data_IF_985429928719
#
_entry.id   IF_985429928719
#
_cell.length_a   1.000
_cell.length_b   1.000
_cell.length_c   1.000
_cell.angle_alpha   90.00
_cell.angle_beta   90.00
_cell.angle_gamma   90.00
#
_symmetry.space_group_name_H-M   'P 1'
#
loop_
_entity.id
_entity.type
_entity.pdbx_description
1 polymer ?
#
# COMPACT_ATOMS: atom_id res chain seq x y z
N UNK A 1 -85.56 -6.65 -42.83
CA UNK A 1 -84.21 -5.67 -42.28
C UNK A 1 -84.33 -5.85 -40.93
N UNK A 2 -84.83 -6.76 -40.27
CA UNK A 2 -84.96 -5.78 -38.64
C UNK A 2 -83.58 -6.71 -37.68
N UNK A 3 -83.20 -7.96 -38.15
CA UNK A 3 -82.57 -9.00 -38.09
C UNK A 3 -81.19 -8.44 -37.73
N UNK A 4 -80.75 -7.38 -38.94
CA UNK A 4 -79.55 -6.94 -39.27
C UNK A 4 -78.73 -5.64 -37.71
N UNK A 5 -80.18 -5.04 -37.40
CA UNK A 5 -80.22 -3.77 -36.84
C UNK A 5 -79.89 -4.42 -35.08
N UNK A 6 -80.82 -5.49 -34.71
CA UNK A 6 -80.08 -6.07 -33.57
C UNK A 6 -78.81 -6.69 -33.49
N UNK A 7 -78.17 -7.31 -34.37
CA UNK A 7 -76.74 -7.40 -34.38
C UNK A 7 -75.64 -6.75 -34.08
N UNK A 8 -75.94 -5.30 -34.72
CA UNK A 8 -75.65 -3.97 -35.15
C UNK A 8 -75.72 -3.78 -33.56
N UNK A 9 -76.28 -3.49 -32.97
CA UNK A 9 -76.59 -3.44 -31.20
C UNK A 9 -76.22 -4.32 -30.28
N UNK A 10 -76.34 -5.32 -30.80
CA UNK A 10 -75.61 -6.36 -29.56
C UNK A 10 -73.70 -6.12 -29.82
N UNK A 11 -73.85 -6.06 -30.99
CA UNK A 11 -71.76 -5.65 -31.24
C UNK A 11 -71.60 -4.60 -30.34
N UNK A 12 -72.20 -3.80 -30.76
CA UNK A 12 -71.94 -1.91 -29.94
C UNK A 12 -71.96 -1.72 -28.31
N UNK A 13 -72.88 -2.80 -27.47
CA UNK A 13 -73.09 -3.11 -26.51
C UNK A 13 -71.89 -4.08 -25.79
N UNK A 14 -71.77 -5.20 -26.61
CA UNK A 14 -70.30 -5.92 -26.66
C UNK A 14 -69.13 -5.05 -26.38
N UNK A 15 -68.78 -4.20 -27.39
CA UNK A 15 -67.79 -3.21 -27.24
C UNK A 15 -67.16 -2.62 -26.43
N UNK A 16 -68.49 -2.14 -25.95
CA UNK A 16 -68.65 -1.10 -24.45
C UNK A 16 -68.48 -1.76 -23.40
N UNK A 17 -69.06 -2.92 -23.31
CA UNK A 17 -68.51 -3.99 -22.02
C UNK A 17 -67.03 -4.09 -22.10
N UNK A 18 -66.52 -4.72 -22.90
CA UNK A 18 -64.92 -5.06 -23.25
C UNK A 18 -63.69 -3.60 -22.80
N UNK A 19 -64.46 -2.78 -23.37
CA UNK A 19 -63.34 -1.47 -23.15
C UNK A 19 -63.49 -0.99 -21.13
N UNK A 20 -65.01 -1.11 -21.11
CA UNK A 20 -64.88 -1.07 -19.38
C UNK A 20 -64.07 -2.29 -19.00
N UNK A 21 -64.26 -3.49 -19.14
CA UNK A 21 -63.19 -4.46 -18.51
C UNK A 21 -62.33 -4.21 -18.73
N UNK A 22 -61.62 -3.68 -19.64
CA UNK A 22 -60.15 -3.48 -20.03
C UNK A 22 -59.50 -1.77 -19.21
N UNK A 23 -60.43 -1.12 -19.24
CA UNK A 23 -60.44 -0.29 -18.24
C UNK A 23 -60.16 -0.28 -16.74
N UNK A 24 -60.95 -1.89 -16.03
CA UNK A 24 -61.11 -1.87 -14.83
C UNK A 24 -59.79 -2.54 -14.21
N UNK A 25 -59.29 -3.40 -15.68
CA UNK A 25 -58.20 -4.15 -15.64
C UNK A 25 -56.98 -3.37 -15.58
N UNK A 26 -56.55 -2.38 -16.39
CA UNK A 26 -55.65 -1.78 -16.67
C UNK A 26 -55.65 -0.50 -15.45
N UNK A 27 -56.85 0.10 -14.47
CA UNK A 27 -56.94 0.54 -13.29
C UNK A 27 -56.04 -0.62 -11.96
N UNK A 28 -56.35 -1.96 -12.11
CA UNK A 28 -55.87 -2.71 -11.07
C UNK A 28 -54.51 -3.29 -11.38
N UNK A 29 -53.98 -3.26 -12.45
CA UNK A 29 -52.58 -3.07 -12.73
C UNK A 29 -52.39 -1.74 -12.31
N UNK A 30 -52.38 -0.91 -12.35
CA UNK A 30 -51.81 0.46 -11.84
C UNK A 30 -51.47 0.21 -10.61
N UNK A 31 -52.85 -0.24 -9.49
CA UNK A 31 -52.88 -0.11 -8.21
C UNK A 31 -51.92 -1.27 -8.13
N UNK A 32 -51.64 -2.51 -8.30
CA UNK A 32 -51.13 -3.19 -8.20
C UNK A 32 -49.48 -3.46 -8.60
N UNK A 33 -49.40 -2.23 -9.49
CA UNK A 33 -47.39 -1.53 -9.75
C UNK A 33 -47.22 -0.57 -8.81
N UNK A 34 -48.27 0.29 -8.46
CA UNK A 34 -47.75 1.33 -7.27
C UNK A 34 -47.48 0.55 -6.00
N UNK A 35 -48.57 -0.29 -5.71
CA UNK A 35 -47.95 -1.11 -4.63
C UNK A 35 -46.89 -1.87 -4.39
N UNK A 36 -46.47 -2.77 -5.71
CA UNK A 36 -45.19 -3.26 -5.63
C UNK A 36 -44.35 -2.38 -5.86
N UNK A 37 -44.36 -0.86 -6.23
CA UNK A 37 -42.76 0.27 -6.72
C UNK A 37 -43.04 0.82 -4.83
N UNK A 38 -43.99 0.66 -4.01
CA UNK A 38 -43.80 0.54 -2.33
C UNK A 38 -43.20 0.35 -1.90
N UNK A 39 -43.48 -1.03 -1.94
CA UNK A 39 -43.06 -2.61 -1.62
C UNK A 39 -41.21 -2.88 -2.09
N UNK A 40 -40.63 -1.97 -2.64
CA UNK A 40 -39.12 -2.09 -3.24
C UNK A 40 -38.21 -1.54 -1.64
N UNK A 41 -37.77 -2.72 -0.78
CA UNK A 41 -37.26 -2.29 0.09
C UNK A 41 -36.08 -1.12 0.04
N UNK A 42 -35.97 -0.05 1.72
CA UNK A 42 -35.40 0.79 2.00
C UNK A 42 -34.12 1.31 1.08
N UNK A 43 -34.01 2.43 0.06
CA UNK A 43 -32.79 2.28 -0.85
C UNK A 43 -32.38 3.07 0.32
N UNK A 44 -31.03 2.51 0.47
CA UNK A 44 -29.83 2.71 1.44
C UNK A 44 -29.22 3.80 0.24
N UNK A 45 -29.88 5.07 1.02
CA UNK A 45 -29.61 6.74 0.67
C UNK A 45 -28.46 6.65 0.44
N UNK A 46 -27.78 6.20 -1.17
CA UNK A 46 -25.86 5.96 -1.03
C UNK A 46 -26.17 7.39 -1.46
N UNK A 47 -25.31 8.28 -1.22
CA UNK A 47 -25.11 9.69 -1.00
C UNK A 47 -24.29 10.03 -2.52
N UNK A 48 -24.80 11.18 -3.27
CA UNK A 48 -24.28 11.00 -4.50
C UNK A 48 -22.75 11.19 -5.08
N UNK A 49 -22.13 11.13 -3.50
CA UNK A 49 -20.32 11.25 -4.12
C UNK A 49 -20.15 9.29 -3.76
N UNK A 50 -20.97 8.57 -3.67
CA UNK A 50 -20.24 6.76 -3.77
C UNK A 50 -19.93 6.24 -4.89
N UNK A 51 -20.64 6.82 -5.68
CA UNK A 51 -20.07 6.23 -7.40
C UNK A 51 -18.69 7.37 -7.59
N UNK A 52 -18.47 8.33 -7.31
CA UNK A 52 -17.19 8.62 -7.38
C UNK A 52 -16.17 8.02 -6.61
N UNK A 53 -16.16 8.14 -5.19
CA UNK A 53 -15.21 7.21 -4.23
C UNK A 53 -15.34 5.85 -4.52
N UNK A 54 -16.09 5.14 -5.62
CA UNK A 54 -16.34 3.43 -5.87
C UNK A 54 -15.13 3.46 -7.05
N UNK A 55 -15.52 4.30 -7.73
CA UNK A 55 -14.66 4.82 -9.12
C UNK A 55 -13.08 4.56 -8.50
N UNK A 56 -13.03 6.14 -7.62
CA UNK A 56 -11.80 5.86 -7.65
C UNK A 56 -11.07 5.03 -6.46
N UNK A 57 -11.68 4.59 -5.43
CA UNK A 57 -10.88 3.09 -4.95
C UNK A 57 -10.79 1.94 -6.29
N UNK A 58 -11.37 1.95 -6.95
CA UNK A 58 -11.16 0.68 -8.15
C UNK A 58 -9.89 0.89 -8.47
N UNK A 59 -9.73 2.79 -9.50
CA UNK A 59 -8.17 3.25 -9.88
C UNK A 59 -7.53 2.85 -9.24
N UNK A 60 -7.59 3.53 -7.86
CA UNK A 60 -6.27 3.21 -6.93
C UNK A 60 -6.35 1.44 -7.01
N UNK A 61 -7.02 0.57 -6.80
CA UNK A 61 -7.13 -1.19 -6.50
C UNK A 61 -6.02 -1.26 -8.18
N UNK A 62 -6.51 -0.93 -9.18
CA UNK A 62 -6.01 -1.19 -10.23
C UNK A 62 -4.70 -0.67 -10.64
N UNK A 63 -4.31 0.60 -10.06
CA UNK A 63 -2.78 1.20 -9.90
C UNK A 63 -1.95 0.27 -8.70
N UNK A 64 -2.73 -0.03 -7.73
CA UNK A 64 -1.88 -0.97 -7.18
C UNK A 64 -1.29 -2.30 -7.84
N UNK A 65 -2.44 -3.05 -8.46
CA UNK A 65 -2.01 -4.26 -8.75
C UNK A 65 -1.64 -4.65 -10.14
N UNK A 66 -1.39 -3.52 -11.21
CA UNK A 66 -0.26 -2.74 -11.78
C UNK A 66 0.72 -3.09 -11.52
N UNK A 67 1.62 -2.14 -10.00
CA UNK A 67 2.70 -2.15 -9.53
C UNK A 67 3.46 -3.17 -9.00
N UNK A 68 2.55 -4.25 -8.71
CA UNK A 68 2.87 -5.52 -8.02
C UNK A 68 2.64 -6.78 -9.35
N UNK A 69 2.58 -6.41 -10.53
CA UNK A 69 2.53 -7.59 -11.73
C UNK A 69 3.59 -8.17 -11.69
N UNK A 70 3.81 -9.30 -11.58
CA UNK A 70 4.88 -10.10 -11.71
C UNK A 70 5.24 -10.78 -13.65
N UNK A 71 6.05 -11.45 -14.07
CA UNK A 71 6.40 -11.33 -15.32
C UNK A 71 5.41 -12.18 -15.77
N UNK A 72 5.00 -13.02 -15.35
CA UNK A 72 3.81 -14.19 -15.42
C UNK A 72 2.28 -13.80 -15.58
N UNK A 73 1.88 -12.35 -15.22
CA UNK A 73 1.07 -11.18 -15.54
C UNK A 73 0.71 -10.65 -16.84
N UNK A 74 -0.41 -10.62 -17.17
CA UNK A 74 -1.14 -9.53 -18.17
C UNK A 74 -0.51 -8.09 -18.54
N UNK A 75 -0.61 -7.98 -16.78
CA UNK A 75 -0.25 -6.24 -16.44
C UNK A 75 1.17 -5.96 -16.30
N UNK A 76 1.98 -7.17 -16.59
CA UNK A 76 3.61 -6.88 -16.19
C UNK A 76 4.10 -6.10 -17.77
N UNK A 77 3.43 -5.77 -18.82
CA UNK A 77 3.77 -4.66 -19.86
C UNK A 77 3.09 -3.49 -19.47
N UNK A 78 2.00 -3.41 -18.56
CA UNK A 78 1.65 -1.93 -18.24
C UNK A 78 2.60 -1.14 -16.64
N UNK A 79 3.18 -2.38 -15.78
CA UNK A 79 3.93 -2.01 -15.36
C UNK A 79 5.15 -1.58 -15.45
N UNK A 80 6.07 -2.55 -16.58
CA UNK A 80 7.44 -1.43 -17.14
C UNK A 80 7.00 -0.33 -17.68
N UNK A 81 5.52 -0.08 -18.45
CA UNK A 81 5.83 1.05 -18.91
C UNK A 81 5.64 2.23 -18.02
N UNK A 82 4.94 1.87 -16.93
CA UNK A 82 5.01 3.05 -15.95
C UNK A 82 6.27 3.08 -15.16
N UNK A 83 6.78 2.17 -15.01
CA UNK A 83 8.56 2.39 -14.18
C UNK A 83 9.29 3.09 -15.21
N UNK A 84 9.00 2.90 -16.68
CA UNK A 84 10.49 3.78 -17.63
C UNK A 84 9.58 5.09 -17.99
N UNK A 85 8.09 5.17 -17.42
CA UNK A 85 7.80 6.79 -17.96
C UNK A 85 8.24 7.35 -16.36
N UNK A 86 8.33 6.52 -15.35
CA UNK A 86 9.19 7.76 -13.83
C UNK A 86 10.45 7.95 -14.24
N UNK A 87 11.15 7.25 -14.73
CA UNK A 87 13.01 7.71 -15.50
C UNK A 87 12.70 9.46 -15.32
N UNK A 88 11.85 9.65 -16.21
CA UNK A 88 12.14 11.33 -16.52
C UNK A 88 11.94 12.17 -15.34
N UNK A 89 11.14 11.39 -14.04
CA UNK A 89 10.97 12.43 -13.69
C UNK A 89 11.72 12.03 -11.69
N UNK A 90 12.71 11.51 -12.22
CA UNK A 90 13.58 10.93 -11.02
C UNK A 90 15.07 11.94 -10.76
N UNK A 91 14.93 11.87 -9.83
CA UNK A 91 16.41 12.89 -9.44
C UNK A 91 17.42 12.32 -9.99
N UNK A 92 17.84 10.83 -9.73
CA UNK A 92 18.85 10.36 -10.23
C UNK A 92 18.20 8.82 -11.03
N UNK A 93 18.65 9.85 -12.45
CA UNK A 93 17.68 8.76 -13.58
C UNK A 93 18.91 7.29 -13.63
N UNK A 94 20.27 7.53 -13.53
CA UNK A 94 21.12 6.42 -14.15
C UNK A 94 20.89 5.47 -12.89
N UNK A 95 21.16 5.78 -11.43
CA UNK A 95 20.95 5.26 -10.29
C UNK A 95 19.49 4.29 -10.07
N UNK A 96 18.33 4.80 -10.66
CA UNK A 96 17.23 4.23 -10.64
C UNK A 96 17.25 2.84 -11.79
N UNK A 97 17.80 3.22 -12.81
CA UNK A 97 17.38 2.85 -14.16
C UNK A 97 18.75 1.39 -13.64
N UNK A 98 19.59 1.64 -12.86
CA UNK A 98 20.83 0.00 -12.55
C UNK A 98 19.94 -0.74 -11.64
N UNK A 99 18.93 0.05 -10.42
CA UNK A 99 18.24 -0.74 -9.67
C UNK A 99 16.97 -1.68 -10.19
N UNK A 100 16.80 -1.00 -11.27
CA UNK A 100 16.01 -1.48 -12.08
C UNK A 100 15.84 -2.78 -13.29
N UNK A 101 17.32 -2.53 -13.73
CA UNK A 101 18.09 -3.35 -14.20
C UNK A 101 18.15 -5.01 -12.92
N UNK A 102 18.76 -4.48 -12.51
CA UNK A 102 19.31 -5.78 -11.75
C UNK A 102 18.34 -6.34 -10.87
N UNK A 103 16.92 -5.85 -10.41
CA UNK A 103 15.53 -6.15 -10.10
C UNK A 103 14.84 -7.01 -11.25
N UNK A 104 15.15 -7.06 -12.44
CA UNK A 104 14.39 -7.70 -13.69
C UNK A 104 15.52 -8.94 -14.09
N UNK A 105 16.43 -8.50 -13.71
CA UNK A 105 17.69 -9.83 -13.79
C UNK A 105 17.29 -10.61 -12.39
N UNK A 106 17.19 -10.44 -11.60
CA UNK A 106 16.84 -11.09 -10.51
C UNK A 106 15.22 -11.91 -10.42
N UNK A 107 14.30 -11.26 -11.19
CA UNK A 107 13.04 -11.87 -11.65
C UNK A 107 12.97 -13.14 -12.99
N UNK A 108 13.88 -12.63 -13.58
CA UNK A 108 13.71 -13.43 -14.84
C UNK A 108 14.58 -14.60 -13.58
N UNK A 109 15.90 -14.34 -13.36
CA UNK A 109 16.40 -15.29 -12.39
C UNK A 109 15.22 -16.17 -11.50
N UNK A 110 14.32 -15.91 -10.48
CA UNK A 110 13.32 -16.48 -10.37
C UNK A 110 12.36 -17.11 -10.92
N UNK A 111 12.24 -16.62 -12.33
CA UNK A 111 11.33 -17.83 -13.38
C UNK A 111 11.71 -18.59 -14.02
N UNK A 112 13.29 -18.79 -14.36
CA UNK A 112 14.00 -19.85 -15.05
C UNK A 112 13.85 -20.82 -13.47
N UNK A 113 14.32 -20.97 -12.44
CA UNK A 113 14.34 -21.51 -11.76
C UNK A 113 13.35 -21.94 -11.04
N UNK A 114 11.60 -21.38 -11.52
CA UNK A 114 10.53 -21.90 -11.47
C UNK A 114 9.83 -22.25 -12.41
N UNK A 115 10.80 -22.81 -13.66
CA UNK A 115 10.55 -23.36 -15.02
C UNK A 115 9.69 -22.70 -16.03
N UNK A 116 9.51 -21.63 -15.73
CA UNK A 116 7.91 -20.27 -16.39
C UNK A 116 9.11 -20.03 -17.57
N UNK A 117 9.39 -20.33 -18.65
CA UNK A 117 10.58 -19.85 -19.57
C UNK A 117 9.92 -18.58 -20.38
N UNK A 118 8.35 -18.38 -20.51
CA UNK A 118 7.89 -17.49 -21.09
C UNK A 118 7.75 -16.23 -20.18
N UNK A 119 7.49 -15.92 -18.74
CA UNK A 119 7.65 -15.08 -17.41
C UNK A 119 9.29 -15.09 -17.64
N UNK A 120 10.09 -15.70 -17.40
CA UNK A 120 11.84 -15.18 -17.84
C UNK A 120 12.06 -14.39 -18.93
N UNK A 121 11.46 -14.96 -20.28
CA UNK A 121 11.58 -14.13 -21.53
C UNK A 121 11.30 -12.65 -21.13
N UNK A 122 9.97 -12.78 -20.77
CA UNK A 122 9.43 -11.18 -20.52
C UNK A 122 10.27 -10.20 -19.79
N UNK A 123 10.61 -10.64 -18.98
CA UNK A 123 11.54 -10.24 -17.81
C UNK A 123 12.58 -9.59 -18.56
N UNK A 124 13.65 -10.99 -19.12
CA UNK A 124 14.70 -10.35 -19.92
C UNK A 124 14.16 -9.28 -20.80
N UNK A 125 13.28 -9.65 -21.71
CA UNK A 125 12.82 -8.28 -22.85
C UNK A 125 13.10 -7.08 -21.70
N UNK A 126 12.12 -6.68 -20.68
CA UNK A 126 12.06 -5.67 -19.87
C UNK A 126 13.64 -5.56 -19.39
N UNK A 127 14.39 -6.16 -19.22
CA UNK A 127 16.12 -5.78 -18.81
C UNK A 127 16.71 -5.64 -19.88
N UNK A 128 16.73 -5.91 -20.77
CA UNK A 128 17.19 -5.12 -21.92
C UNK A 128 16.71 -3.91 -22.42
N UNK A 129 15.56 -3.53 -22.40
CA UNK A 129 15.02 -1.74 -22.73
C UNK A 129 15.65 -1.52 -21.07
N UNK A 130 15.54 -2.01 -20.32
CA UNK A 130 16.35 -1.21 -19.46
C UNK A 130 17.44 -0.55 -19.37
N UNK A 131 18.55 -1.62 -19.76
CA UNK A 131 20.18 -1.31 -20.47
C UNK A 131 20.22 -0.09 -21.54
N UNK A 132 19.37 -0.66 -22.52
CA UNK A 132 19.10 0.29 -23.48
C UNK A 132 18.80 2.03 -22.74
N UNK A 133 18.32 1.93 -22.26
CA UNK A 133 17.87 3.37 -21.78
C UNK A 133 18.85 3.55 -21.00
N UNK A 134 19.55 3.02 -20.13
CA UNK A 134 20.43 3.67 -19.56
C UNK A 134 21.95 3.96 -20.23
N UNK A 135 22.09 3.13 -21.22
CA UNK A 135 23.10 3.40 -22.24
C UNK A 135 23.01 4.44 -23.06
N UNK A 136 21.76 4.98 -23.45
CA UNK A 136 21.15 6.13 -24.07
C UNK A 136 21.17 7.66 -23.32
N UNK A 137 20.73 7.46 -21.74
CA UNK A 137 20.85 7.96 -20.76
C UNK A 137 22.61 8.75 -20.50
N UNK A 138 23.10 7.61 -20.29
CA UNK A 138 25.11 7.53 -19.90
C UNK A 138 25.32 7.27 -21.38
N UNK A 139 26.05 7.98 -22.14
CA UNK A 139 26.93 8.10 -23.26
C UNK A 139 27.95 7.93 -22.79
N UNK A 140 28.96 6.97 -22.47
CA UNK A 140 30.23 6.73 -21.79
C UNK A 140 31.22 7.91 -23.19
N UNK A 141 31.68 9.06 -22.33
CA UNK A 141 32.77 9.18 -23.49
C UNK A 141 33.43 8.29 -23.67
N UNK A 142 33.66 8.42 -25.10
CA UNK A 142 34.65 7.83 -26.07
C UNK A 142 36.18 7.93 -25.64
N UNK A 143 36.43 6.74 -24.75
CA UNK A 143 37.77 6.74 -24.99
C UNK A 143 38.81 5.14 -23.80
N UNK A 144 38.77 3.93 -24.46
CA UNK A 144 39.46 2.65 -24.16
C UNK A 144 39.45 1.76 -25.19
N UNK A 145 40.33 0.94 -25.84
CA UNK A 145 40.23 0.71 -26.95
C UNK A 145 39.46 -0.51 -27.41
N UNK A 146 39.60 -0.56 -28.38
CA UNK A 146 38.82 -2.05 -29.26
C UNK A 146 40.56 -2.87 -29.00
N UNK A 147 39.57 -4.69 -28.74
CA UNK A 147 39.93 -5.23 -29.42
C UNK A 147 38.82 -5.80 -30.37
N UNK A 148 38.79 -5.58 -31.60
CA UNK A 148 38.31 -6.07 -33.25
C UNK A 148 39.07 -7.41 -32.76
N UNK A 149 38.39 -8.45 -32.64
CA UNK A 149 38.50 -9.50 -33.24
C UNK A 149 37.39 -10.36 -33.19
N UNK A 150 36.41 -10.35 -34.65
CA UNK A 150 35.84 -11.44 -35.33
C UNK A 150 36.26 -12.90 -34.46
N UNK A 151 35.95 -13.82 -34.15
CA UNK A 151 35.89 -15.27 -35.09
C UNK A 151 35.68 -16.06 -33.77
N UNK A 152 35.45 -17.14 -33.92
CA UNK A 152 34.79 -18.39 -33.56
C UNK A 152 34.48 -18.59 -32.08
N UNK A 153 33.16 -19.57 -32.01
CA UNK A 153 32.38 -20.61 -31.00
C UNK A 153 34.11 -21.62 -30.76
N UNK A 154 34.16 -21.39 -29.61
CA UNK A 154 34.76 -22.58 -28.99
C UNK A 154 34.05 -23.14 -27.55
N UNK A 155 33.60 -24.07 -27.58
CA UNK A 155 32.99 -24.69 -26.55
C UNK A 155 34.08 -25.23 -25.47
N UNK A 156 33.83 -24.79 -24.44
CA UNK A 156 34.51 -25.29 -23.15
C UNK A 156 34.34 -27.14 -22.85
N UNK A 157 35.39 -27.86 -23.52
CA UNK A 157 35.78 -29.12 -23.13
C UNK A 157 35.85 -29.16 -21.60
N UNK A 158 35.08 -30.32 -21.22
CA UNK A 158 35.40 -30.38 -19.33
C UNK A 158 36.43 -31.06 -19.55
N UNK A 159 37.87 -30.97 -18.72
CA UNK A 159 39.02 -31.59 -18.63
C UNK A 159 38.75 -31.50 -17.03
N UNK A 160 39.13 -33.27 -16.79
CA UNK A 160 38.93 -33.77 -15.36
C UNK A 160 39.73 -32.87 -14.14
N UNK A 161 39.81 -32.93 -13.24
CA UNK A 161 40.76 -32.97 -11.96
C UNK A 161 40.35 -33.55 -10.95
N UNK A 162 40.36 -35.06 -10.28
CA UNK A 162 40.04 -35.29 -9.28
C UNK A 162 40.62 -35.43 -7.87
N UNK A 163 40.20 -34.39 -6.92
CA UNK A 163 41.04 -34.97 -5.75
C UNK A 163 39.98 -34.94 -4.44
N UNK A 164 39.57 -35.96 -4.18
CA UNK A 164 39.04 -36.06 -2.77
C UNK A 164 39.93 -35.88 -1.96
N UNK A 165 39.69 -35.50 -0.45
CA UNK A 165 40.29 -35.19 0.96
C UNK A 165 38.86 -35.06 1.84
N UNK A 166 38.49 -35.90 2.57
CA UNK A 166 37.29 -36.31 3.35
C UNK A 166 38.44 -36.64 4.60
N UNK A 167 37.65 -36.20 5.73
CA UNK A 167 37.72 -36.58 7.28
C UNK A 167 39.27 -35.44 7.86
N UNK A 168 38.37 -34.35 8.77
CA UNK A 168 38.71 -35.47 10.07
C UNK A 168 36.93 -35.34 10.80
N UNK A 169 36.15 -36.44 10.96
CA UNK A 169 35.26 -36.58 11.99
C UNK A 169 35.75 -37.95 13.13
N UNK A 170 36.09 -37.61 14.36
CA UNK A 170 35.85 -38.16 15.64
C UNK A 170 36.24 -37.38 16.63
N UNK A 171 35.32 -36.90 17.43
CA UNK A 171 35.06 -37.00 19.21
C UNK A 171 33.79 -36.65 19.40
N UNK A 172 32.87 -37.61 20.31
CA UNK A 172 31.71 -37.21 20.12
C UNK A 172 31.92 -37.24 22.29
N UNK A 173 30.80 -36.68 23.06
CA UNK A 173 30.84 -37.27 24.44
C UNK A 173 31.33 -36.39 25.54
N UNK A 174 30.70 -35.99 26.69
CA UNK A 174 29.46 -35.74 27.46
C UNK A 174 29.06 -34.56 27.88
N UNK A 175 27.41 -34.69 27.66
CA UNK A 175 26.90 -34.04 28.84
C UNK A 175 26.72 -35.44 30.25
N UNK A 176 26.35 -34.47 31.49
CA UNK A 176 25.32 -33.99 31.69
C UNK A 176 25.66 -33.09 32.45
N UNK A 177 25.28 -32.19 33.43
CA UNK A 177 24.45 -32.24 35.01
C UNK A 177 23.49 -31.39 34.78
N UNK A 178 22.20 -31.75 35.63
CA UNK A 178 21.23 -30.96 35.96
C UNK A 178 21.61 -30.50 37.61
N UNK A 179 21.52 -29.45 38.20
CA UNK A 179 21.71 -28.59 38.93
C UNK A 179 20.29 -29.06 40.03
N UNK A 180 20.44 -28.72 41.42
CA UNK A 180 19.51 -29.42 42.08
C UNK A 180 18.22 -28.28 42.65
N UNK A 181 17.42 -28.65 42.50
CA UNK A 181 15.89 -27.99 43.11
C UNK A 181 15.93 -28.01 44.38
N UNK A 182 16.31 -26.96 45.39
CA UNK A 182 15.70 -26.64 46.54
C UNK A 182 14.84 -26.87 46.81
N UNK A 183 14.07 -28.12 47.70
CA UNK A 183 12.62 -28.05 48.61
C UNK A 183 12.42 -27.36 49.58
N UNK A 184 11.67 -26.54 49.90
CA UNK A 184 11.48 -26.03 50.93
C UNK A 184 10.41 -26.17 51.60
N UNK A 185 10.06 -27.33 52.54
CA UNK A 185 8.80 -27.32 53.09
C UNK A 185 8.64 -26.76 54.22
N UNK A 186 7.31 -26.19 53.99
CA UNK A 186 6.70 -25.44 55.42
C UNK A 186 6.09 -25.96 55.35
N UNK A 187 6.00 -26.56 56.88
CA UNK A 187 5.07 -26.65 58.41
C UNK A 187 3.87 -26.38 57.79
N UNK A 188 2.72 -26.89 58.24
CA UNK A 188 1.38 -26.56 58.00
C UNK A 188 1.21 -26.10 59.80
N UNK A 189 0.78 -24.52 59.84
CA UNK A 189 0.31 -24.52 61.01
C UNK A 189 -1.31 -24.05 61.18
N UNK A 190 -1.77 -24.07 62.25
CA UNK A 190 -3.07 -24.70 62.57
C UNK A 190 -3.93 -23.40 62.63
N UNK A 191 -5.04 -23.24 61.72
CA UNK A 191 -6.29 -22.11 61.45
C UNK A 191 -6.57 -21.83 62.85
N UNK A 192 -6.99 -20.44 63.08
CA UNK A 192 -7.66 -20.14 64.31
C UNK A 192 -8.90 -18.84 63.74
N UNK A 193 -9.53 -18.78 64.14
CA UNK A 193 -11.47 -18.99 63.27
C UNK A 193 -11.48 -17.51 63.08
N UNK A 194 -12.68 -17.25 62.33
CA UNK A 194 -13.62 -16.31 61.64
C UNK A 194 -13.81 -15.36 62.65
N UNK A 195 -13.48 -13.83 62.33
CA UNK A 195 -14.39 -13.16 63.12
C UNK A 195 -15.43 -13.08 61.88
N UNK A 196 -17.09 -12.68 62.28
CA UNK A 196 -18.11 -12.24 61.45
C UNK A 196 -17.75 -10.70 60.86
N UNK A 197 -17.92 -10.45 59.79
CA UNK A 197 -17.43 -9.06 59.28
C UNK A 197 -19.14 -8.59 59.64
N UNK A 198 -19.04 -7.49 60.57
CA UNK A 198 -20.05 -6.74 60.07
C UNK A 198 -20.40 -5.89 58.73
N UNK A 199 -21.76 -5.65 58.51
CA UNK A 199 -22.18 -5.56 56.93
C UNK A 199 -21.98 -4.21 56.92
N UNK A 200 -20.99 -3.98 55.79
CA UNK A 200 -20.42 -2.77 55.26
C UNK A 200 -21.18 -2.00 54.25
N UNK A 201 -21.46 -0.94 54.05
CA UNK A 201 -22.99 0.03 53.68
C UNK A 201 -22.03 -0.42 51.88
N UNK A 202 -22.76 -0.85 51.69
CA UNK A 202 -23.12 -1.25 49.56
C UNK A 202 -22.67 0.27 49.24
N UNK A 203 -21.48 0.25 48.76
CA UNK A 203 -21.10 1.06 47.83
C UNK A 203 -22.39 1.40 46.21
N UNK A 204 -22.50 2.88 46.63
CA UNK A 204 -23.48 2.87 45.62
C UNK A 204 -22.39 3.45 44.42
N UNK A 205 -22.80 2.30 43.28
CA UNK A 205 -22.36 2.34 42.12
C UNK A 205 -22.47 3.58 41.40
N UNK A 206 -22.03 4.69 41.54
CA UNK A 206 -22.52 6.04 40.99
C UNK A 206 -21.79 5.62 39.63
N UNK A 207 -22.53 4.13 38.59
CA UNK A 207 -21.92 4.17 37.15
C UNK A 207 -21.85 5.68 36.36
N UNK A 208 -20.79 6.61 36.55
CA UNK A 208 -20.36 7.86 35.74
C UNK A 208 -20.25 6.54 34.14
N UNK A 209 -21.49 6.77 33.08
CA UNK A 209 -21.18 6.43 32.44
C UNK A 209 -20.18 6.80 31.44
N UNK A 210 -18.75 6.15 30.67
CA UNK A 210 -17.94 6.63 30.29
C UNK A 210 -18.40 7.98 28.72
N UNK A 211 -17.49 8.71 29.44
CA UNK A 211 -17.77 9.79 28.43
C UNK A 211 -17.02 9.15 27.32
N UNK A 212 -17.44 8.51 26.09
CA UNK A 212 -17.04 8.16 25.04
C UNK A 212 -16.42 9.59 24.34
N UNK A 213 -15.17 9.84 25.01
CA UNK A 213 -13.84 10.14 24.40
C UNK A 213 -14.33 10.30 22.66
N UNK A 214 -15.20 11.27 21.84
CA UNK A 214 -14.87 11.09 20.77
C UNK A 214 -13.08 10.68 20.09
N UNK A 215 -13.55 9.59 19.19
CA UNK A 215 -12.99 9.36 18.93
C UNK A 215 -11.82 10.05 17.32
N UNK A 216 -10.64 10.48 17.77
CA UNK A 216 -10.00 11.62 16.57
C UNK A 216 -9.98 11.30 15.64
N UNK A 217 -11.02 11.99 14.63
CA UNK A 217 -10.87 12.01 13.56
C UNK A 217 -9.73 12.36 12.53
N UNK A 218 -9.29 11.54 11.47
CA UNK A 218 -8.10 11.98 10.71
C UNK A 218 -9.00 13.47 10.08
N UNK A 219 -7.46 14.01 9.92
CA UNK A 219 -7.63 15.91 9.06
C UNK A 219 -6.12 15.93 8.03
N UNK A 220 -6.45 16.14 7.34
CA UNK A 220 -5.25 16.88 6.41
C UNK A 220 -4.48 17.74 7.42
N UNK A 221 -3.46 17.76 7.33
CA UNK A 221 -2.29 18.62 8.23
C UNK A 221 -1.39 19.06 7.14
N UNK A 222 -1.71 20.03 6.88
CA UNK A 222 0.53 21.06 6.53
C UNK A 222 0.82 21.81 7.20
N UNK A 223 2.19 20.69 7.24
CA UNK A 223 3.39 20.77 8.08
C UNK A 223 4.36 21.51 7.03
N UNK A 224 4.80 22.73 7.71
CA UNK A 224 5.79 23.74 7.35
C UNK A 224 7.04 24.13 8.41
N UNK A 225 8.41 24.24 7.66
CA UNK A 225 9.52 24.52 8.13
C UNK A 225 10.34 24.62 7.67
N UNK A 226 11.50 24.90 7.85
CA UNK A 226 13.00 24.97 7.39
C UNK A 226 13.71 24.51 7.52
N UNK A 227 15.00 24.39 6.74
CA UNK A 227 16.12 23.55 6.43
C UNK A 227 17.02 24.02 6.69
N UNK A 228 18.16 23.96 7.89
CA UNK A 228 19.35 24.70 7.27
C UNK A 228 20.50 23.55 7.82
N UNK A 229 21.47 23.68 7.14
CA UNK A 229 22.84 23.13 7.79
C UNK A 229 23.40 24.11 8.97
N UNK A 230 24.09 23.16 9.59
CA UNK A 230 25.05 23.77 10.56
C UNK A 230 25.91 25.02 10.74
N UNK A 231 26.22 25.45 9.13
CA UNK A 231 26.66 27.34 9.22
C UNK A 231 25.59 27.91 9.32
N UNK A 232 24.05 27.23 8.82
CA UNK A 232 22.73 28.54 8.64
C UNK A 232 22.59 28.80 7.48
N UNK A 233 23.16 28.19 6.64
CA UNK A 233 22.76 28.51 5.08
C UNK A 233 21.39 27.41 4.91
N UNK A 234 20.79 27.70 3.96
CA UNK A 234 19.53 26.87 3.51
C UNK A 234 19.77 25.76 2.64
N UNK A 235 19.38 24.29 3.13
CA UNK A 235 19.04 23.29 2.35
C UNK A 235 18.22 23.15 1.35
N UNK A 236 18.96 22.72 -0.16
CA UNK A 236 18.32 22.32 -1.32
C UNK A 236 18.47 21.06 -1.70
N UNK A 237 17.15 20.43 -1.58
CA UNK A 237 16.80 19.47 -2.41
C UNK A 237 17.15 18.50 -1.13
N UNK A 238 16.65 18.76 -0.05
CA UNK A 238 16.87 17.68 1.46
C UNK A 238 15.32 16.96 1.33
N UNK A 239 15.59 15.53 1.30
CA UNK A 239 14.58 14.81 1.34
C UNK A 239 13.98 14.12 2.86
N UNK A 240 12.51 14.65 2.86
CA UNK A 240 12.03 14.57 3.57
C UNK A 240 11.10 12.82 4.11
N UNK A 241 11.49 12.16 5.16
CA UNK A 241 10.80 11.33 4.83
C UNK A 241 10.04 10.79 6.59
N UNK A 242 8.78 10.08 6.47
CA UNK A 242 8.81 9.60 8.22
C UNK A 242 9.14 8.29 8.56
N UNK A 243 10.44 7.79 7.90
CA UNK A 243 10.87 6.66 8.34
C UNK A 243 12.59 7.28 8.18
N UNK A 244 13.19 6.32 9.09
CA UNK A 244 14.99 6.96 9.02
C UNK A 244 15.84 7.01 7.56
N UNK A 245 15.10 5.68 7.03
CA UNK A 245 15.84 5.38 5.75
C UNK A 245 14.58 5.11 4.80
N UNK A 246 13.58 5.81 4.80
CA UNK A 246 12.12 5.84 4.10
C UNK A 246 11.99 6.67 2.43
N UNK A 247 11.03 6.43 1.67
CA UNK A 247 10.94 7.29 0.66
C UNK A 247 11.12 8.54 0.63
N UNK A 248 11.29 9.47 -0.09
CA UNK A 248 10.91 11.15 -0.20
C UNK A 248 9.70 11.23 -0.41
N UNK A 249 9.55 11.63 0.90
CA UNK A 249 7.73 12.22 1.13
C UNK A 249 7.86 13.76 0.70
N UNK A 250 8.53 15.06 0.51
CA UNK A 250 8.67 16.25 0.60
C UNK A 250 10.68 16.41 -0.04
N UNK A 251 10.61 17.89 -0.35
CA UNK A 251 11.70 18.11 -0.89
C UNK A 251 11.97 19.39 0.29
N UNK A 252 13.31 19.72 -0.03
CA UNK A 252 13.14 21.63 0.50
C UNK A 252 13.12 21.95 -0.53
N UNK A 253 13.19 23.06 -0.67
CA UNK A 253 13.20 24.20 -1.78
C UNK A 253 13.51 25.80 -1.26
N UNK A 254 14.92 26.27 -1.58
CA UNK A 254 15.56 27.69 -0.48
C UNK A 254 15.36 26.89 0.70
N UNK A 255 15.95 25.84 1.48
CA UNK A 255 15.67 25.61 2.80
C UNK A 255 14.12 25.17 3.29
N UNK A 256 13.02 25.86 2.63
CA UNK A 256 11.68 25.56 3.40
C UNK A 256 11.12 24.33 2.49
N UNK A 257 10.60 23.33 3.93
CA UNK A 257 9.89 22.45 3.63
C UNK A 257 8.69 22.54 3.69
N UNK A 258 7.54 22.27 2.79
CA UNK A 258 6.26 22.01 2.45
C UNK A 258 5.68 20.78 2.51
N UNK A 259 4.93 20.02 3.77
CA UNK A 259 4.38 18.85 3.34
C UNK A 259 2.60 18.56 3.74
N UNK A 260 1.99 17.64 3.44
CA UNK A 260 0.83 17.37 3.49
C UNK A 260 0.59 16.23 4.12
N UNK A 261 0.04 15.89 5.32
CA UNK A 261 -0.38 14.17 5.39
C UNK A 261 -1.84 14.24 6.13
N UNK A 262 -1.75 13.07 6.29
CA UNK A 262 -3.23 13.15 7.30
C UNK A 262 -2.95 12.57 8.70
N UNK A 263 -3.25 12.98 9.78
CA UNK A 263 -3.07 12.78 10.94
C UNK A 263 -4.00 13.55 11.99
N UNK A 264 -4.12 12.66 13.19
CA UNK A 264 -4.69 12.97 14.29
C UNK A 264 -4.49 14.32 15.42
N UNK A 265 -5.26 14.95 15.83
CA UNK A 265 -5.23 15.84 16.57
C UNK A 265 -4.84 15.39 17.68
N UNK A 266 -3.59 15.73 18.28
CA UNK A 266 -2.90 14.81 19.23
C UNK A 266 -1.51 14.02 19.41
N UNK A 267 -1.58 13.45 17.89
CA UNK A 267 -0.96 12.57 17.57
C UNK A 267 0.94 12.89 17.38
N UNK A 268 1.70 12.68 17.49
CA UNK A 268 3.13 12.93 17.86
C UNK A 268 3.63 12.15 16.24
N UNK A 269 3.93 13.04 15.81
CA UNK A 269 5.10 12.67 14.37
C UNK A 269 6.42 12.86 14.21
N UNK A 270 7.22 12.02 13.65
CA UNK A 270 8.72 12.29 13.39
C UNK A 270 8.65 12.51 11.88
N UNK A 271 9.46 13.26 11.75
CA UNK A 271 10.06 13.61 10.34
C UNK A 271 11.69 13.48 10.08
N UNK A 272 11.87 12.73 9.41
CA UNK A 272 13.41 12.27 9.34
C UNK A 272 13.83 13.45 8.18
N UNK A 273 14.82 14.13 7.73
CA UNK A 273 15.45 14.58 6.95
C UNK A 273 16.64 14.00 6.62
N UNK A 274 17.31 14.10 5.05
CA UNK A 274 18.43 13.58 4.70
C UNK A 274 19.02 14.49 3.34
N UNK A 275 20.25 14.43 3.35
CA UNK A 275 20.56 15.56 2.58
C UNK A 275 22.10 14.85 1.97
N UNK A 276 22.43 15.00 0.94
CA UNK A 276 23.84 14.32 0.24
C UNK A 276 24.56 15.64 -0.37
N UNK A 277 25.28 15.79 0.27
CA UNK A 277 26.54 17.20 0.33
C UNK A 277 27.84 16.35 0.22
N UNK A 278 28.46 16.23 -1.04
CA UNK A 278 29.44 16.07 -1.37
C UNK A 278 30.75 17.24 -0.59
N UNK A 279 30.39 18.48 -0.70
CA UNK A 279 31.25 19.29 -0.25
C UNK A 279 31.36 19.10 1.48
N UNK A 280 30.21 18.95 2.30
CA UNK A 280 30.10 18.85 3.75
C UNK A 280 30.22 17.65 4.42
N UNK A 281 31.23 16.34 3.57
CA UNK A 281 31.19 15.19 3.98
C UNK A 281 30.27 13.98 3.82
N UNK A 282 29.27 14.21 2.85
CA UNK A 282 28.55 13.24 2.68
C UNK A 282 27.11 13.47 3.28
N UNK A 283 26.25 12.46 3.69
CA UNK A 283 24.82 12.15 3.57
C UNK A 283 24.59 12.94 5.24
N UNK A 284 24.03 14.26 5.14
CA UNK A 284 23.81 14.63 6.25
C UNK A 284 22.30 14.81 7.13
N UNK A 285 21.92 14.29 8.26
CA UNK A 285 20.46 13.74 8.95
C UNK A 285 20.51 14.82 9.89
N UNK A 286 19.34 15.31 9.63
CA UNK A 286 17.87 15.94 10.54
C UNK A 286 17.07 14.77 10.72
N UNK A 287 16.42 15.43 12.12
CA UNK A 287 14.71 14.92 12.71
C UNK A 287 14.12 16.15 13.46
N UNK A 288 12.63 15.73 13.37
CA UNK A 288 12.33 16.66 14.16
C UNK A 288 10.97 15.74 14.59
N UNK A 289 10.21 16.11 16.19
CA UNK A 289 8.96 15.64 15.99
C UNK A 289 7.98 16.31 16.58
N UNK A 290 6.92 16.85 16.50
CA UNK A 290 5.73 17.66 16.24
C UNK A 290 4.40 17.03 16.57
N UNK A 291 3.67 17.33 17.46
CA UNK A 291 2.77 16.95 18.15
C UNK A 291 1.68 17.69 17.34
N UNK A 292 0.51 17.12 16.66
CA UNK A 292 -0.41 17.63 15.42
C UNK A 292 -1.49 18.23 16.26
N UNK A 293 -0.99 19.64 16.59
CA UNK A 293 -2.25 20.40 16.96
C UNK A 293 -3.57 20.97 16.81
N UNK A 294 -3.83 21.12 15.29
CA UNK A 294 -4.41 21.48 14.15
C UNK A 294 -4.23 21.22 13.00
N UNK A 295 -4.65 21.53 12.17
CA UNK A 295 -4.33 21.60 10.56
C UNK A 295 -3.06 22.14 9.90
N UNK A 296 -3.00 23.42 10.58
CA UNK A 296 -1.13 23.66 10.53
C UNK A 296 -0.12 23.43 11.59
N UNK A 297 0.65 22.97 11.63
CA UNK A 297 1.80 22.44 12.11
C UNK A 297 3.04 23.07 11.64
N UNK A 298 3.74 24.14 12.36
CA UNK A 298 4.88 24.60 12.27
C UNK A 298 6.00 23.36 12.67
N UNK A 299 7.13 23.24 12.14
CA UNK A 299 8.14 21.94 12.63
C UNK A 299 9.16 23.15 12.59
N UNK A 300 9.09 24.46 12.49
CA UNK A 300 10.12 24.97 12.74
C UNK A 300 11.93 24.87 11.90
N UNK A 301 12.68 25.24 12.55
CA UNK A 301 14.05 25.06 12.21
C UNK A 301 14.59 23.76 12.23
N UNK A 302 14.90 22.74 11.40
CA UNK A 302 15.53 21.28 11.35
C UNK A 302 17.32 21.61 10.94
N UNK A 303 18.28 21.42 11.87
CA UNK A 303 19.46 21.52 11.72
C UNK A 303 20.06 20.13 10.96
N UNK A 304 20.67 19.93 9.79
CA UNK A 304 21.25 18.78 9.39
C UNK A 304 22.99 18.71 9.66
N UNK A 305 22.94 17.63 10.28
CA UNK A 305 24.21 17.30 10.94
C UNK A 305 24.48 16.24 10.44
#
# INVERSE_FOLDING_TARGET
MQDSLARALGGLKGARMDDVAADAIGQRLQVAWTERAARRRPRFAIPRFAPALAVAALVILVAFSTMRATADSALYGARVAVEDSLVAFQSDPVGYLSQLYTERLEEAARFEASGNALAASRARSAQGQALRLLTQISPEPAQSPEPSASTAISVPSPSATPDTTASPTESPTPAPTPTPRPTTGRTATPKPATPSPTPTPKPTTTTTKPSITPTPTPMDVHAYGYVLYADGSPVDGACVSTSLDGLCVAGSVNGRIDLHFSAKKGQSITLYVRNYDAARGGTLHGKVTVTVGGPDVALGTITLR
#
